data_IF_408089704332
#
_entry.id   IF_408089704332
#
_cell.length_a   1.000
_cell.length_b   1.000
_cell.length_c   1.000
_cell.angle_alpha   90.00
_cell.angle_beta   90.00
_cell.angle_gamma   90.00
#
_symmetry.space_group_name_H-M   'P 1'
#
loop_
_entity.id
_entity.type
_entity.pdbx_description
1 polymer ?
#
# COMPACT_ATOMS: atom_id res chain seq x y z
N UNK A 1 -22.63 -15.16 -15.26
CA UNK A 1 -22.05 -14.31 -14.74
C UNK A 1 -21.02 -14.21 -13.62
N UNK A 2 -21.50 -14.93 -12.67
CA UNK A 2 -20.92 -14.67 -11.11
C UNK A 2 -21.18 -13.33 -10.43
N UNK A 3 -19.32 -12.73 -10.32
CA UNK A 3 -19.54 -11.46 -9.40
C UNK A 3 -19.61 -10.34 -10.73
N UNK A 4 -19.74 -10.62 -11.82
CA UNK A 4 -20.13 -9.58 -12.93
C UNK A 4 -21.54 -9.69 -13.53
N UNK A 5 -22.59 -10.76 -12.38
CA UNK A 5 -24.26 -10.80 -13.33
C UNK A 5 -24.68 -8.99 -12.62
N UNK A 6 -25.63 -8.76 -13.06
CA UNK A 6 -26.26 -7.49 -12.98
C UNK A 6 -25.45 -6.24 -12.69
N UNK A 7 -24.15 -6.37 -13.29
CA UNK A 7 -23.12 -5.24 -13.10
C UNK A 7 -23.54 -3.80 -13.97
N UNK A 8 -23.09 -2.83 -13.88
CA UNK A 8 -23.39 -1.62 -14.42
C UNK A 8 -22.77 -1.47 -16.15
N UNK A 9 -22.62 -2.73 -16.57
CA UNK A 9 -22.03 -2.65 -17.88
C UNK A 9 -22.96 -1.95 -19.04
N UNK A 10 -22.29 -1.11 -19.95
CA UNK A 10 -22.49 -0.20 -21.18
C UNK A 10 -23.50 1.33 -20.33
N UNK A 11 -22.77 1.40 -18.79
CA UNK A 11 -23.47 2.35 -18.51
C UNK A 11 -22.44 3.84 -19.51
N UNK A 12 -23.06 4.79 -19.58
CA UNK A 12 -22.69 5.89 -20.14
C UNK A 12 -21.02 7.02 -19.34
N UNK A 13 -20.56 6.38 -18.24
CA UNK A 13 -19.40 6.58 -17.98
C UNK A 13 -18.35 5.76 -17.81
N UNK A 14 -18.88 4.67 -18.42
CA UNK A 14 -17.57 3.80 -18.96
C UNK A 14 -16.91 3.68 -20.14
N UNK A 15 -15.55 5.02 -19.76
CA UNK A 15 -15.12 5.63 -20.84
C UNK A 15 -13.93 5.19 -21.66
N UNK A 16 -13.47 3.90 -21.22
CA UNK A 16 -12.48 3.26 -21.53
C UNK A 16 -12.57 2.66 -22.47
N UNK A 17 -11.99 2.28 -23.87
CA UNK A 17 -11.98 1.54 -25.19
C UNK A 17 -11.77 0.21 -25.07
N UNK A 18 -12.54 -0.60 -25.56
CA UNK A 18 -12.43 -2.07 -25.39
C UNK A 18 -11.08 -2.46 -25.08
N UNK A 19 -10.11 -2.41 -25.87
CA UNK A 19 -8.69 -2.51 -25.64
C UNK A 19 -7.82 -2.47 -23.90
N UNK A 20 -8.21 -1.29 -24.08
CA UNK A 20 -7.68 -0.71 -22.01
C UNK A 20 -8.99 -1.15 -21.67
N UNK A 21 -10.43 -1.61 -21.76
CA UNK A 21 -10.74 -2.63 -20.62
C UNK A 21 -10.28 -4.47 -20.64
N UNK A 22 -9.65 -5.06 -21.08
CA UNK A 22 -9.20 -5.87 -21.61
C UNK A 22 -7.53 -6.15 -21.07
N UNK A 23 -7.23 -5.26 -21.56
CA UNK A 23 -6.43 -4.75 -20.58
C UNK A 23 -6.42 -4.57 -19.42
N UNK A 24 -6.58 -3.65 -18.50
CA UNK A 24 -7.38 -3.75 -17.20
C UNK A 24 -8.15 -5.40 -16.75
N UNK A 25 -8.81 -5.80 -17.49
CA UNK A 25 -9.34 -6.92 -16.74
C UNK A 25 -8.07 -8.16 -16.36
N UNK A 26 -6.88 -8.11 -17.46
CA UNK A 26 -5.91 -8.78 -17.32
C UNK A 26 -5.20 -8.92 -16.09
N UNK A 27 -4.67 -7.78 -16.35
CA UNK A 27 -3.95 -7.16 -14.79
C UNK A 27 -4.97 -7.02 -13.69
N UNK A 28 -6.46 -6.91 -13.60
CA UNK A 28 -6.76 -7.67 -12.24
C UNK A 28 -7.24 -8.95 -12.01
N UNK A 29 -6.64 -10.06 -12.91
CA UNK A 29 -6.89 -11.42 -12.97
C UNK A 29 -5.30 -11.31 -12.12
N UNK A 30 -3.71 -11.31 -12.98
CA UNK A 30 -2.49 -10.60 -12.06
C UNK A 30 -2.88 -10.94 -10.90
N UNK A 31 -2.99 -9.13 -10.41
CA UNK A 31 -3.25 -8.64 -9.21
C UNK A 31 -3.93 -9.47 -8.11
N UNK A 32 -4.93 -10.35 -8.60
CA UNK A 32 -5.76 -11.25 -7.94
C UNK A 32 -4.85 -12.13 -7.20
N UNK A 33 -4.11 -12.96 -8.15
CA UNK A 33 -2.81 -13.76 -8.30
C UNK A 33 -1.60 -13.59 -7.09
N UNK A 34 -1.33 -12.41 -7.72
CA UNK A 34 0.15 -11.60 -7.08
C UNK A 34 -0.11 -11.35 -5.67
N UNK A 35 -1.44 -10.75 -5.49
CA UNK A 35 -1.35 -10.05 -4.27
C UNK A 35 -1.07 -11.06 -2.77
N UNK A 36 -1.07 -12.27 -3.09
CA UNK A 36 -0.71 -13.53 -2.21
C UNK A 36 0.50 -13.57 -1.83
N UNK A 37 1.17 -13.29 -2.40
CA UNK A 37 3.02 -13.10 -2.51
C UNK A 37 3.64 -12.37 -1.66
N UNK A 38 2.84 -11.01 -1.86
CA UNK A 38 3.21 -9.65 -0.54
C UNK A 38 2.92 -10.44 0.80
N UNK A 39 2.40 -10.60 1.15
CA UNK A 39 1.82 -10.59 2.14
C UNK A 39 2.98 -11.81 3.07
N UNK A 40 3.47 -12.61 2.60
CA UNK A 40 4.25 -13.99 2.50
C UNK A 40 5.45 -13.03 3.44
N UNK A 41 5.76 -11.76 3.41
CA UNK A 41 6.44 -11.08 4.44
C UNK A 41 5.91 -10.82 5.93
N UNK A 42 5.03 -10.71 6.08
CA UNK A 42 4.00 -10.76 7.10
C UNK A 42 4.10 -12.32 7.55
N UNK A 43 4.24 -13.33 7.04
CA UNK A 43 4.09 -14.91 7.17
C UNK A 43 5.48 -15.02 7.96
N UNK A 44 6.26 -14.20 7.46
CA UNK A 44 8.10 -14.36 7.87
C UNK A 44 7.83 -14.01 9.39
N UNK A 45 7.94 -12.44 9.65
CA UNK A 45 7.83 -11.70 10.97
C UNK A 45 6.69 -12.22 11.99
N UNK A 46 5.47 -12.17 11.41
CA UNK A 46 4.42 -12.49 12.19
C UNK A 46 3.43 -13.79 12.19
N UNK A 47 4.23 -14.71 11.35
CA UNK A 47 3.85 -16.12 11.31
C UNK A 47 2.25 -16.44 10.39
N UNK A 48 1.78 -15.57 10.26
CA UNK A 48 0.31 -15.56 9.15
C UNK A 48 0.38 -14.68 8.85
N UNK A 49 -0.66 -14.40 7.91
CA UNK A 49 -1.56 -13.28 6.89
C UNK A 49 -2.66 -14.11 6.11
N UNK A 50 -4.24 -13.23 7.19
CA UNK A 50 -4.50 -12.21 7.53
C UNK A 50 -4.15 -12.59 9.15
N UNK A 51 -3.96 -11.32 9.93
CA UNK A 51 -3.69 -11.20 11.29
C UNK A 51 -2.58 -12.01 12.09
N UNK A 52 -1.41 -11.37 11.64
CA UNK A 52 0.04 -11.56 12.18
C UNK A 52 0.16 -10.83 13.49
N UNK A 53 1.04 -11.62 14.64
CA UNK A 53 1.21 -11.55 16.03
C UNK A 53 2.23 -10.59 16.17
N UNK A 54 1.81 -9.63 17.11
CA UNK A 54 2.69 -8.88 17.67
C UNK A 54 2.59 -8.97 19.00
N UNK A 55 4.10 -8.15 19.81
CA UNK A 55 3.92 -8.09 20.91
C UNK A 55 4.20 -6.65 21.71
N UNK A 56 4.11 -6.19 23.03
CA UNK A 56 4.29 -5.38 23.53
C UNK A 56 6.01 -5.43 23.99
N UNK A 57 6.80 -4.23 23.39
CA UNK A 57 8.38 -4.47 23.30
C UNK A 57 9.07 -4.60 22.10
N UNK A 58 8.04 -4.92 21.47
CA UNK A 58 8.72 -5.36 20.02
C UNK A 58 8.16 -6.24 19.22
N UNK A 59 8.95 -7.15 18.76
CA UNK A 59 8.47 -8.51 17.50
C UNK A 59 8.68 -9.97 18.12
N UNK A 60 7.73 -10.93 18.08
CA UNK A 60 8.13 -11.91 18.33
C UNK A 60 8.95 -12.83 17.66
N UNK A 61 9.25 -12.49 16.80
CA UNK A 61 10.32 -12.84 15.53
C UNK A 61 11.73 -12.57 15.92
N UNK A 62 12.44 -14.02 17.05
CA UNK A 62 14.21 -13.57 17.18
C UNK A 62 15.02 -13.83 15.93
N UNK A 63 15.96 -13.43 15.58
CA UNK A 63 16.62 -13.36 14.56
C UNK A 63 18.17 -14.13 14.83
N UNK A 64 18.64 -15.22 14.49
CA UNK A 64 20.02 -15.72 14.60
C UNK A 64 20.42 -16.46 12.83
N UNK A 65 20.98 -15.32 12.25
CA UNK A 65 22.08 -15.47 11.27
C UNK A 65 23.18 -16.32 11.22
N UNK A 66 23.90 -16.95 12.22
CA UNK A 66 25.19 -17.43 12.27
C UNK A 66 25.53 -18.33 13.49
N UNK A 67 24.45 -18.53 14.11
CA UNK A 67 24.22 -18.98 15.57
C UNK A 67 23.84 -20.44 15.23
N UNK A 68 24.66 -21.53 16.12
CA UNK A 68 23.71 -23.04 15.90
C UNK A 68 22.07 -22.83 16.45
N UNK A 69 21.09 -22.94 15.84
CA UNK A 69 19.86 -23.62 16.08
C UNK A 69 19.29 -22.13 15.22
N UNK A 70 19.99 -21.90 14.03
CA UNK A 70 19.26 -20.59 13.28
C UNK A 70 17.79 -20.92 12.30
N UNK A 71 18.15 -22.17 12.45
CA UNK A 71 16.67 -23.01 12.15
C UNK A 71 15.51 -22.76 12.20
N UNK A 72 15.51 -22.45 14.04
CA UNK A 72 14.24 -21.81 14.59
C UNK A 72 14.30 -20.24 14.98
N UNK A 73 15.24 -19.75 13.82
CA UNK A 73 14.58 -18.28 13.92
C UNK A 73 15.14 -17.66 12.62
N UNK A 74 14.48 -16.44 12.58
CA UNK A 74 14.78 -15.24 11.29
C UNK A 74 16.01 -15.55 10.98
N UNK A 75 16.33 -16.31 10.14
CA UNK A 75 18.00 -16.33 9.53
C UNK A 75 17.92 -16.20 7.97
N UNK A 76 19.36 -16.43 7.13
CA UNK A 76 19.64 -15.47 6.19
C UNK A 76 18.25 -16.00 5.01
N UNK A 77 18.20 -16.88 4.80
CA UNK A 77 17.33 -17.84 4.13
C UNK A 77 15.64 -17.19 4.24
N UNK A 78 15.58 -16.60 5.54
CA UNK A 78 14.13 -15.97 5.82
C UNK A 78 14.26 -14.48 5.01
N UNK A 79 15.40 -13.97 5.28
CA UNK A 79 15.89 -12.64 4.91
C UNK A 79 15.64 -12.78 3.33
N UNK A 80 16.41 -13.58 2.79
CA UNK A 80 16.28 -13.53 1.27
C UNK A 80 15.01 -13.81 0.53
N UNK A 81 14.26 -14.63 1.30
CA UNK A 81 12.28 -14.49 1.11
C UNK A 81 12.45 -13.41 0.60
N UNK A 82 12.49 -12.80 1.85
CA UNK A 82 11.77 -11.59 1.63
C UNK A 82 12.40 -10.29 1.40
N UNK A 83 13.49 -10.30 0.48
CA UNK A 83 14.01 -9.49 -0.41
C UNK A 83 14.09 -9.58 -1.32
N UNK A 84 13.60 -10.91 -1.61
CA UNK A 84 12.41 -11.68 -3.38
C UNK A 84 11.12 -11.08 -3.75
N UNK A 85 10.45 -11.03 -2.13
CA UNK A 85 9.30 -10.29 -2.49
C UNK A 85 8.96 -8.80 -2.58
N UNK A 86 9.73 -8.57 -1.88
CA UNK A 86 10.13 -6.95 -2.01
C UNK A 86 10.78 -6.56 -3.56
N UNK A 87 11.27 -6.93 -4.03
CA UNK A 87 11.68 -6.84 -5.38
C UNK A 87 10.19 -7.12 -6.45
N UNK A 88 9.74 -8.08 -6.72
CA UNK A 88 9.17 -8.49 -7.20
C UNK A 88 7.33 -7.56 -6.96
N UNK A 89 7.33 -7.19 -5.77
CA UNK A 89 6.07 -6.26 -5.11
C UNK A 89 6.63 -4.90 -6.00
N UNK A 90 7.45 -4.44 -6.09
CA UNK A 90 7.90 -3.32 -6.64
C UNK A 90 7.39 -3.14 -7.89
N UNK A 91 8.04 -3.82 -8.58
CA UNK A 91 8.10 -4.42 -10.02
C UNK A 91 6.83 -4.63 -10.48
N UNK A 92 5.83 -5.57 -9.88
CA UNK A 92 4.61 -5.09 -10.10
C UNK A 92 3.79 -3.92 -10.02
N UNK A 93 3.68 -3.32 -8.83
CA UNK A 93 3.34 -2.07 -8.42
C UNK A 93 3.98 -0.71 -10.01
N UNK A 94 5.49 -0.79 -10.28
CA UNK A 94 5.69 0.12 -11.38
C UNK A 94 5.17 -0.06 -12.42
N UNK A 95 5.07 -1.22 -12.91
CA UNK A 95 4.82 -1.87 -14.20
C UNK A 95 3.53 -2.23 -14.56
N UNK A 96 2.79 -2.48 -13.32
CA UNK A 96 1.28 -2.94 -13.86
C UNK A 96 0.34 -2.00 -13.30
N UNK A 97 0.00 -1.22 -11.90
CA UNK A 97 -0.71 -0.89 -11.12
C UNK A 97 -0.22 0.69 -11.54
N UNK A 98 1.08 1.41 -11.51
CA UNK A 98 0.74 2.71 -11.98
C UNK A 98 0.56 3.42 -12.86
N UNK A 99 1.32 2.07 -14.56
CA UNK A 99 0.50 2.35 -15.83
C UNK A 99 -1.46 2.24 -15.58
N UNK A 100 -1.48 1.36 -15.24
CA UNK A 100 -2.69 1.41 -15.62
C UNK A 100 -3.85 2.47 -14.97
N UNK A 101 -3.24 2.99 -13.55
CA UNK A 101 -3.38 4.17 -12.81
C UNK A 101 -3.94 5.06 -13.37
N UNK A 102 -2.51 5.52 -14.34
CA UNK A 102 -2.32 7.33 -15.28
C UNK A 102 -3.28 6.90 -16.47
N UNK A 103 -3.15 5.35 -16.93
CA UNK A 103 -4.20 5.22 -18.38
C UNK A 103 -5.95 5.41 -17.92
N UNK A 104 -5.92 5.00 -16.84
CA UNK A 104 -7.62 5.23 -15.98
C UNK A 104 -7.82 6.71 -15.86
N UNK A 105 -6.71 7.93 -15.36
CA UNK A 105 -6.35 8.95 -15.57
C UNK A 105 -6.60 9.96 -16.97
N UNK A 106 -5.95 9.30 -17.49
CA UNK A 106 -6.03 9.92 -19.18
C UNK A 106 -7.82 9.96 -19.99
N UNK A 107 -8.52 8.33 -19.51
CA UNK A 107 -9.76 8.34 -20.00
C UNK A 107 -10.80 9.06 -19.34
N UNK A 108 -10.62 9.11 -18.10
CA UNK A 108 -11.47 9.48 -17.06
C UNK A 108 -11.11 11.13 -16.61
N UNK A 109 -10.17 12.44 -17.37
CA UNK A 109 -9.61 13.33 -17.18
C UNK A 109 -10.97 14.05 -16.28
N UNK A 110 -12.25 13.98 -16.68
CA UNK A 110 -13.85 14.94 -16.58
C UNK A 110 -14.13 14.54 -14.46
N UNK A 111 -13.38 13.12 -14.34
CA UNK A 111 -13.31 13.32 -13.21
C UNK A 111 -12.25 13.68 -12.13
N UNK A 112 -11.15 14.72 -12.14
CA UNK A 112 -10.51 15.31 -11.73
C UNK A 112 -11.11 16.41 -11.13
N UNK A 113 -12.32 16.72 -11.58
CA UNK A 113 -13.25 17.75 -11.23
C UNK A 113 -14.50 17.07 -10.18
N UNK A 114 -14.60 16.27 -10.10
CA UNK A 114 -15.66 15.51 -9.40
C UNK A 114 -15.49 14.81 -8.37
N UNK A 115 -16.10 14.84 -6.99
CA UNK A 115 -15.73 14.52 -5.74
C UNK A 115 -14.77 15.03 -5.10
N UNK A 116 -14.80 16.35 -5.60
CA UNK A 116 -12.96 17.33 -4.48
C UNK A 116 -13.80 17.20 -2.72
N UNK A 117 -15.04 17.53 -2.41
CA UNK A 117 -15.44 17.12 -1.30
C UNK A 117 -14.16 18.62 -0.42
N UNK A 118 -14.40 17.47 0.63
CA UNK A 118 -13.15 18.49 1.80
C UNK A 118 -11.58 18.47 1.50
N UNK A 119 -11.17 17.74 0.11
CA UNK A 119 -9.64 17.60 -0.25
C UNK A 119 -9.21 18.61 -0.34
N UNK A 120 -9.75 19.66 -0.65
CA UNK A 120 -9.55 21.46 -1.19
C UNK A 120 -10.06 22.41 0.09
N UNK A 121 -9.91 21.92 0.99
CA UNK A 121 -10.49 22.32 2.44
C UNK A 121 -9.91 21.89 3.67
N UNK A 122 -9.83 20.53 4.12
CA UNK A 122 -9.56 20.04 5.36
C UNK A 122 -8.99 18.38 5.08
N UNK A 123 -7.61 18.62 5.30
CA UNK A 123 -6.75 17.25 5.18
C UNK A 123 -6.32 16.91 6.31
N UNK A 124 -5.83 16.03 6.69
CA UNK A 124 -5.20 15.40 8.13
C UNK A 124 -4.06 13.79 7.54
N UNK A 125 -2.81 14.61 8.18
CA UNK A 125 -1.91 13.00 8.33
C UNK A 125 -1.68 13.39 10.03
N UNK A 126 -1.27 12.11 10.50
CA UNK A 126 -0.27 11.70 11.48
C UNK A 126 1.44 11.82 11.56
N UNK A 127 1.23 11.52 10.41
CA UNK A 127 2.89 10.83 10.18
C UNK A 127 2.33 9.41 10.46
N UNK A 128 3.50 8.75 10.15
CA UNK A 128 4.11 7.33 9.98
C UNK A 128 5.35 7.05 9.57
N UNK A 129 5.94 5.42 9.65
CA UNK A 129 7.20 5.27 9.66
C UNK A 129 8.28 5.87 10.50
N UNK A 130 8.38 5.61 11.94
CA UNK A 130 9.35 6.14 12.14
C UNK A 130 10.84 5.70 12.01
N UNK A 131 11.62 6.38 11.36
CA UNK A 131 13.08 5.78 11.24
C UNK A 131 14.37 6.03 12.24
N UNK A 132 13.84 7.04 13.39
CA UNK A 132 14.69 6.61 14.52
C UNK A 132 13.88 5.50 15.85
N UNK A 133 14.35 4.64 16.23
CA UNK A 133 13.39 3.78 17.00
C UNK A 133 12.83 4.59 18.36
N UNK A 134 10.99 4.69 18.11
CA UNK A 134 10.71 5.17 19.46
C UNK A 134 10.73 6.93 19.66
N UNK A 135 10.82 7.63 18.41
CA UNK A 135 10.73 8.95 17.95
C UNK A 135 9.75 8.87 17.28
N UNK A 136 8.64 9.88 17.82
CA UNK A 136 7.47 9.80 17.10
C UNK A 136 7.25 11.27 16.19
N UNK A 137 8.47 12.03 16.45
CA UNK A 137 8.92 13.55 15.58
C UNK A 137 9.05 13.72 14.53
N UNK A 138 8.69 14.64 13.88
CA UNK A 138 8.87 15.46 12.86
C UNK A 138 10.04 14.86 11.84
N UNK A 139 11.13 14.95 12.85
CA UNK A 139 12.65 13.94 12.10
C UNK A 139 12.79 12.85 11.71
N UNK A 140 12.05 11.77 12.73
CA UNK A 140 12.11 10.67 12.34
C UNK A 140 11.17 9.86 11.85
N UNK A 141 10.01 10.61 11.31
CA UNK A 141 8.97 10.07 10.53
C UNK A 141 8.61 10.13 8.79
N UNK A 142 9.50 9.03 8.21
CA UNK A 142 9.23 9.14 7.09
C UNK A 142 8.11 9.76 6.19
N UNK A 143 6.52 9.16 6.46
CA UNK A 143 5.63 9.59 6.26
C UNK A 143 5.09 11.11 7.05
N UNK A 144 5.25 12.35 6.37
CA UNK A 144 4.88 13.65 6.91
C UNK A 144 3.38 13.75 7.66
N UNK A 145 2.94 13.83 8.68
CA UNK A 145 2.18 14.53 9.92
C UNK A 145 1.88 16.34 9.58
N UNK A 146 0.61 16.35 9.72
CA UNK A 146 -0.27 17.90 9.50
C UNK A 146 -1.61 18.40 9.53
N UNK A 147 -1.62 18.88 9.52
CA UNK A 147 -3.55 19.28 9.29
C UNK A 147 -3.24 20.39 8.55
N UNK A 148 -4.30 20.59 7.80
CA UNK A 148 -4.43 22.15 7.13
C UNK A 148 -5.92 21.86 7.01
N UNK A 149 -6.41 22.86 6.92
CA UNK A 149 -7.71 23.83 7.41
C UNK A 149 -8.22 24.93 6.66
N UNK A 150 -9.43 24.94 6.03
CA UNK A 150 -10.13 26.32 5.59
C UNK A 150 -9.07 26.68 4.02
N UNK A 151 -8.94 25.64 3.47
CA UNK A 151 -8.22 25.53 2.08
C UNK A 151 -6.58 26.19 1.85
N UNK A 152 -5.57 26.42 3.13
CA UNK A 152 -4.70 27.01 3.34
C UNK A 152 -3.30 26.22 3.12
N UNK A 153 -3.24 25.49 2.07
CA UNK A 153 -1.93 24.89 2.03
C UNK A 153 -0.73 25.41 2.47
N UNK A 154 -0.58 26.61 2.38
CA UNK A 154 0.66 27.77 2.53
C UNK A 154 0.87 27.42 4.57
N UNK A 155 -0.01 26.96 5.42
CA UNK A 155 -0.31 26.50 7.05
C UNK A 155 -0.19 25.30 7.41
N UNK A 156 0.65 24.12 6.59
CA UNK A 156 0.78 22.98 7.68
C UNK A 156 0.87 23.39 9.38
N UNK A 157 -0.29 23.22 9.42
CA UNK A 157 -0.51 23.09 11.26
C UNK A 157 0.28 21.26 11.86
N UNK A 158 0.91 21.64 12.77
CA UNK A 158 1.52 20.55 13.73
C UNK A 158 -0.14 20.10 14.38
N UNK A 159 -0.14 19.03 14.24
CA UNK A 159 -1.00 18.25 15.27
C UNK A 159 -0.18 17.30 16.63
N UNK A 160 -1.12 17.32 17.81
CA UNK A 160 -0.63 17.19 18.68
C UNK A 160 -1.35 16.07 19.54
N UNK A 161 -1.02 14.64 19.76
CA UNK A 161 -2.00 13.63 20.26
C UNK A 161 -1.59 13.33 21.65
N UNK A 162 -1.04 13.63 22.97
CA UNK A 162 -0.42 13.65 24.07
C UNK A 162 0.55 12.68 24.33
#
# INVERSE_FOLDING_TARGET
>A
MGIFRNGYWGHPQYKLPPEANLMGFAHYLEALDFQREIVKIHAVFGGKNPHPNWIVGGMPCAINIDESGAVGAVNMERLNLVQSIITRTADFINNVMIPDALAIGQFNKPWSEIGTGLSDKCVLSYGAFPDIANDFGEKSLLMPGGAVINGDFNNVLPVDFG
#
